data_IF_688565433723
#
_entry.id   IF_688565433723
#
_cell.length_a   1.000
_cell.length_b   1.000
_cell.length_c   1.000
_cell.angle_alpha   90.00
_cell.angle_beta   90.00
_cell.angle_gamma   90.00
#
_symmetry.space_group_name_H-M   'P 1'
#
loop_
_entity.id
_entity.type
_entity.pdbx_description
1 polymer ?
#
# COMPACT_ATOMS: atom_id res chain seq x y z
N UNK A 1 -19.55 20.73 46.31
CA UNK A 1 -19.26 19.46 45.94
C UNK A 1 -19.09 19.07 44.94
N UNK A 2 -17.21 18.61 45.34
CA UNK A 2 -16.00 18.39 44.25
C UNK A 2 -16.18 17.28 43.71
N UNK A 3 -16.28 17.46 42.52
CA UNK A 3 -16.09 16.39 40.65
C UNK A 3 -14.98 15.19 41.20
N UNK A 4 -15.48 14.53 41.04
CA UNK A 4 -13.83 13.33 40.71
C UNK A 4 -14.90 12.16 39.57
N UNK A 5 -14.58 12.94 38.43
CA UNK A 5 -14.72 11.66 37.14
C UNK A 5 -13.54 10.66 37.66
N UNK A 6 -13.56 9.45 37.56
CA UNK A 6 -12.69 8.71 37.45
C UNK A 6 -12.08 7.88 36.12
N UNK A 7 -11.72 8.56 35.39
CA UNK A 7 -11.55 8.32 33.76
C UNK A 7 -10.45 7.35 34.06
N UNK A 8 -10.48 6.07 33.65
CA UNK A 8 -9.69 4.79 33.69
C UNK A 8 -8.35 4.76 32.02
N UNK A 9 -7.14 5.23 32.10
CA UNK A 9 -6.69 5.22 31.04
C UNK A 9 -6.55 3.91 29.84
N UNK A 10 -7.27 4.58 28.67
CA UNK A 10 -6.88 3.53 27.53
C UNK A 10 -5.93 3.12 27.54
N UNK A 11 -5.64 1.31 27.59
CA UNK A 11 -4.67 0.59 27.30
C UNK A 11 -4.30 0.75 25.72
N UNK A 12 -3.39 1.28 25.20
CA UNK A 12 -3.02 1.47 23.99
C UNK A 12 -2.42 0.01 23.41
N UNK A 13 -3.52 -0.46 22.64
CA UNK A 13 -3.23 -1.98 22.18
C UNK A 13 -2.17 -2.23 21.03
N UNK A 14 -1.43 -2.79 21.41
CA UNK A 14 -0.07 -2.95 20.78
C UNK A 14 -0.55 -3.35 19.03
N UNK A 15 0.32 -2.17 18.40
CA UNK A 15 0.32 -2.70 16.71
C UNK A 15 0.47 -4.60 16.18
N UNK A 16 -0.15 -4.94 16.09
CA UNK A 16 0.57 -6.12 15.37
C UNK A 16 1.51 -6.28 14.14
N UNK A 17 2.40 -6.53 14.13
CA UNK A 17 3.18 -6.80 13.38
C UNK A 17 2.92 -7.71 12.14
N UNK A 18 2.90 -6.91 11.07
CA UNK A 18 2.47 -7.58 9.95
C UNK A 18 4.03 -8.70 9.27
N UNK A 19 3.44 -10.26 9.42
CA UNK A 19 4.52 -10.79 8.81
C UNK A 19 4.58 -10.93 7.66
N UNK A 20 6.03 -11.13 7.02
CA UNK A 20 6.42 -10.84 5.99
C UNK A 20 5.78 -12.01 5.02
N UNK A 21 5.85 -12.16 3.70
CA UNK A 21 4.81 -13.49 3.22
C UNK A 21 5.79 -14.65 3.24
N UNK A 22 7.18 -14.61 3.04
CA UNK A 22 8.43 -15.83 3.29
C UNK A 22 7.86 -16.32 4.82
N UNK A 23 7.82 -15.13 6.01
CA UNK A 23 7.84 -16.18 7.83
C UNK A 23 6.33 -16.11 7.59
N UNK A 24 4.90 -15.66 6.54
CA UNK A 24 3.66 -16.54 6.81
C UNK A 24 3.78 -17.83 5.95
N UNK A 25 4.41 -17.83 4.71
CA UNK A 25 4.70 -19.18 4.08
C UNK A 25 5.21 -20.43 5.00
N UNK A 26 6.63 -20.13 5.45
CA UNK A 26 7.30 -20.85 6.63
C UNK A 26 6.66 -21.10 7.68
N UNK A 27 5.60 -20.09 8.45
CA UNK A 27 4.94 -20.90 9.54
C UNK A 27 3.64 -21.56 8.98
N UNK A 28 3.05 -21.61 8.19
CA UNK A 28 1.68 -22.60 7.26
C UNK A 28 2.48 -23.47 7.25
N UNK A 29 3.31 -23.78 6.74
CA UNK A 29 4.18 -24.89 6.17
C UNK A 29 4.46 -25.88 7.61
N UNK A 30 4.72 -25.23 8.29
CA UNK A 30 5.33 -25.84 9.61
C UNK A 30 4.54 -27.28 10.42
N UNK A 31 2.98 -26.67 9.98
CA UNK A 31 1.68 -27.58 10.54
C UNK A 31 2.00 -28.92 10.00
N UNK A 32 2.50 -28.83 8.68
CA UNK A 32 2.25 -30.32 7.63
C UNK A 32 3.48 -30.61 8.55
N UNK A 33 5.08 -30.27 9.23
CA UNK A 33 5.76 -30.86 9.43
C UNK A 33 5.86 -31.94 10.29
N UNK A 34 5.14 -31.21 11.26
CA UNK A 34 4.43 -31.59 12.46
C UNK A 34 3.27 -32.91 12.96
N UNK A 35 2.76 -33.53 12.13
CA UNK A 35 1.37 -34.60 11.50
C UNK A 35 2.17 -35.65 11.43
N UNK A 36 1.55 -36.32 12.87
CA UNK A 36 2.12 -37.28 13.18
C UNK A 36 0.63 -38.70 13.34
N UNK A 37 0.66 -39.34 12.17
CA UNK A 37 -0.12 -40.57 12.00
C UNK A 37 -0.81 -41.26 13.26
N UNK A 38 -2.03 -41.32 13.80
CA UNK A 38 -2.09 -42.41 15.10
C UNK A 38 -2.77 -43.45 14.16
N UNK A 39 -1.75 -44.20 14.55
CA UNK A 39 -2.36 -46.07 14.41
C UNK A 39 -3.09 -46.68 14.65
N UNK A 40 -3.43 -46.16 15.99
CA UNK A 40 -4.75 -46.45 16.87
C UNK A 40 -6.01 -46.43 16.62
N UNK A 41 -6.02 -45.05 15.32
CA UNK A 41 -7.03 -44.54 14.87
C UNK A 41 -7.69 -45.28 14.00
N UNK A 42 -8.87 -44.94 13.20
CA UNK A 42 -9.30 -45.33 11.74
C UNK A 42 -8.66 -44.36 10.87
N UNK A 43 -8.15 -45.03 9.72
CA UNK A 43 -7.81 -44.80 8.79
C UNK A 43 -7.65 -43.04 7.95
N UNK A 44 -9.54 -43.97 7.83
CA UNK A 44 -10.18 -42.75 7.24
C UNK A 44 -10.37 -41.10 7.86
N UNK A 45 -10.34 -41.18 9.19
CA UNK A 45 -10.19 -40.06 10.59
C UNK A 45 -8.62 -39.30 9.94
N UNK A 46 -7.61 -40.11 10.17
CA UNK A 46 -6.61 -39.73 9.92
C UNK A 46 -6.09 -39.17 8.63
N UNK A 47 -7.12 -40.03 7.60
CA UNK A 47 -6.78 -39.38 6.22
C UNK A 47 -7.39 -38.01 6.13
N UNK A 48 -8.82 -38.09 6.67
CA UNK A 48 -9.42 -36.33 6.73
C UNK A 48 -9.05 -35.49 7.58
N UNK A 49 -7.93 -35.96 8.50
CA UNK A 49 -7.19 -34.88 9.38
C UNK A 49 -5.79 -34.25 8.51
N UNK A 50 -5.41 -35.28 8.20
CA UNK A 50 -4.06 -34.89 6.76
C UNK A 50 -4.78 -33.67 5.89
N UNK A 51 -5.94 -34.36 5.31
CA UNK A 51 -6.03 -33.47 4.35
C UNK A 51 -6.89 -32.41 4.63
N UNK A 52 -7.19 -32.04 5.91
CA UNK A 52 -7.60 -30.82 6.53
C UNK A 52 -6.43 -30.13 6.38
N UNK A 53 -5.15 -30.40 6.91
CA UNK A 53 -4.04 -29.56 7.33
C UNK A 53 -3.49 -29.74 5.73
N UNK A 54 -3.65 -29.95 4.48
CA UNK A 54 -3.05 -29.84 3.49
C UNK A 54 -4.11 -29.10 2.81
N UNK A 55 -5.06 -28.76 2.58
CA UNK A 55 -5.84 -27.71 2.23
C UNK A 55 -5.83 -26.77 2.75
N UNK A 56 -5.73 -26.47 4.21
CA UNK A 56 -5.34 -25.26 4.69
C UNK A 56 -3.80 -24.31 4.49
N UNK A 57 -3.32 -25.77 4.25
CA UNK A 57 -1.70 -25.23 3.99
C UNK A 57 -1.33 -24.60 2.73
N UNK A 58 -1.64 -25.34 1.63
CA UNK A 58 -2.09 -24.71 0.40
C UNK A 58 -3.16 -23.62 -0.25
N UNK A 59 -4.49 -24.10 0.58
CA UNK A 59 -5.07 -21.95 0.74
C UNK A 59 -4.20 -21.11 1.34
N UNK A 60 -2.81 -20.87 1.86
CA UNK A 60 -2.22 -20.35 2.46
C UNK A 60 -2.62 -19.37 3.59
N UNK A 61 -3.51 -20.11 4.18
CA UNK A 61 -4.36 -20.13 5.37
C UNK A 61 -3.29 -20.32 6.91
N UNK A 62 -3.36 -19.66 7.97
CA UNK A 62 -2.69 -19.94 9.09
C UNK A 62 -4.00 -20.61 9.82
N UNK A 63 -3.50 -20.77 11.13
CA UNK A 63 -4.54 -21.97 11.73
C UNK A 63 -5.70 -20.31 12.61
N UNK A 64 -5.02 -19.18 12.94
CA UNK A 64 -5.76 -18.32 13.38
C UNK A 64 -6.71 -17.46 12.26
N UNK A 65 -6.80 -17.56 10.96
CA UNK A 65 -7.04 -16.95 9.55
C UNK A 65 -8.53 -18.08 9.55
N UNK A 66 -7.77 -19.54 9.55
CA UNK A 66 -9.08 -20.29 9.32
C UNK A 66 -9.97 -20.51 10.52
N UNK A 67 -9.73 -21.04 11.86
CA UNK A 67 -10.79 -20.76 12.95
C UNK A 67 -11.15 -19.17 12.53
N UNK A 68 -10.70 -18.28 11.97
CA UNK A 68 -12.03 -17.14 12.55
C UNK A 68 -12.91 -17.19 10.87
N UNK A 69 -12.40 -17.60 9.95
CA UNK A 69 -13.39 -18.25 9.12
C UNK A 69 -14.33 -19.56 9.23
N UNK A 70 -14.44 -20.41 10.09
CA UNK A 70 -15.37 -21.61 10.78
C UNK A 70 -16.16 -20.63 11.72
N UNK A 71 -15.53 -19.34 12.32
CA UNK A 71 -16.36 -19.09 13.11
C UNK A 71 -16.19 -18.88 14.55
N UNK A 72 -14.87 -19.79 14.95
CA UNK A 72 -14.24 -19.96 16.37
C UNK A 72 -13.87 -18.50 16.31
N UNK A 73 -13.78 -18.64 18.08
CA UNK A 73 -13.41 -17.40 18.70
C UNK A 73 -11.68 -17.52 18.87
N UNK A 74 -11.12 -18.61 18.60
CA UNK A 74 -9.92 -19.07 18.67
C UNK A 74 -9.40 -20.27 17.89
N UNK A 75 -8.12 -19.81 17.21
CA UNK A 75 -7.24 -21.15 16.62
C UNK A 75 -7.10 -22.55 17.39
N UNK A 76 -7.44 -22.27 18.56
CA UNK A 76 -6.79 -23.69 19.86
C UNK A 76 -7.89 -24.58 18.88
N UNK A 77 -9.12 -24.25 18.25
CA UNK A 77 -10.36 -25.62 17.95
C UNK A 77 -10.05 -26.41 16.98
N UNK A 78 -8.85 -25.45 16.22
CA UNK A 78 -8.83 -26.08 14.51
C UNK A 78 -7.06 -26.60 14.83
N UNK A 79 -6.35 -26.01 15.81
CA UNK A 79 -5.26 -27.01 15.68
C UNK A 79 -5.39 -28.26 16.70
N UNK A 80 -6.53 -28.27 17.37
CA UNK A 80 -6.93 -29.38 18.95
C UNK A 80 -7.32 -30.63 17.45
N UNK A 81 -8.20 -30.02 16.38
CA UNK A 81 -8.63 -31.11 15.62
C UNK A 81 -7.65 -31.63 14.53
N UNK A 82 -7.03 -31.01 14.17
CA UNK A 82 -6.02 -30.73 12.73
C UNK A 82 -4.85 -31.99 13.72
N UNK A 83 -4.36 -31.64 15.00
CA UNK A 83 -3.42 -32.50 15.63
C UNK A 83 -4.44 -33.54 16.73
N UNK A 84 -5.46 -33.91 16.50
CA UNK A 84 -6.21 -34.94 16.54
C UNK A 84 -6.34 -34.93 18.15
N UNK A 85 -6.00 -34.28 18.58
CA UNK A 85 -6.49 -33.70 20.54
C UNK A 85 -7.94 -33.21 21.12
N UNK A 86 -8.36 -33.26 19.72
CA UNK A 86 -9.99 -33.21 20.34
C UNK A 86 -10.82 -34.24 18.65
N UNK A 87 -11.68 -34.53 18.70
CA UNK A 87 -12.35 -35.58 17.88
C UNK A 87 -13.01 -34.08 16.49
N UNK A 88 -13.07 -34.67 15.20
CA UNK A 88 -13.07 -34.32 14.15
C UNK A 88 -14.78 -33.87 14.29
N UNK A 89 -15.65 -32.92 14.20
CA UNK A 89 -17.19 -33.29 14.20
C UNK A 89 -17.85 -33.70 12.84
N UNK A 90 -18.35 -34.97 13.39
CA UNK A 90 -18.84 -35.98 13.04
C UNK A 90 -20.18 -35.72 12.10
N UNK A 91 -20.34 -33.99 11.90
CA UNK A 91 -21.46 -33.78 10.79
C UNK A 91 -21.64 -33.06 9.79
N UNK A 92 -21.93 -33.14 8.80
CA UNK A 92 -21.97 -32.71 7.55
C UNK A 92 -21.91 -31.32 7.08
N UNK A 93 -22.33 -30.51 8.31
CA UNK A 93 -22.50 -29.62 7.93
C UNK A 93 -20.32 -28.96 7.94
N UNK A 94 -20.21 -29.73 8.76
CA UNK A 94 -18.54 -28.94 8.95
C UNK A 94 -17.92 -29.24 7.99
N UNK A 95 -17.77 -30.66 7.16
CA UNK A 95 -17.45 -31.37 6.07
C UNK A 95 -17.81 -29.81 4.74
N UNK A 96 -19.02 -29.65 4.86
CA UNK A 96 -19.17 -28.21 4.13
C UNK A 96 -18.82 -27.03 4.61
N UNK A 97 -18.56 -26.82 5.31
CA UNK A 97 -18.13 -25.72 5.90
C UNK A 97 -16.35 -25.57 5.53
N UNK A 98 -15.88 -26.99 5.96
CA UNK A 98 -14.65 -26.84 5.30
C UNK A 98 -14.15 -26.97 3.63
N UNK A 99 -14.90 -27.82 3.26
CA UNK A 99 -14.74 -27.25 1.48
C UNK A 99 -15.00 -25.75 1.54
N UNK A 100 -15.93 -25.12 1.43
CA UNK A 100 -16.04 -23.47 1.74
C UNK A 100 -14.81 -23.01 2.12
N UNK A 101 -14.54 -22.84 3.19
CA UNK A 101 -13.60 -22.23 3.75
C UNK A 101 -11.94 -22.78 3.15
N UNK A 102 -11.75 -24.32 2.95
CA UNK A 102 -10.40 -24.10 2.11
C UNK A 102 -10.69 -24.24 0.61
N UNK A 103 -11.99 -23.47 -0.18
CA UNK A 103 -11.86 -24.11 -1.02
C UNK A 103 -11.74 -24.92 -2.15
N UNK A 104 -11.97 -26.44 -1.26
CA UNK A 104 -11.17 -27.84 -1.65
C UNK A 104 -12.85 -28.34 -2.24
N UNK A 105 -12.97 -29.77 -2.88
CA UNK A 105 -14.25 -30.88 -2.94
C UNK A 105 -13.89 -31.78 -1.35
N UNK A 106 -15.05 -31.50 -1.12
CA UNK A 106 -15.34 -32.52 -0.07
C UNK A 106 -14.86 -34.05 -0.43
N UNK A 107 -14.86 -34.47 -1.61
CA UNK A 107 -14.41 -35.56 -2.11
C UNK A 107 -13.01 -35.84 -1.57
N UNK A 108 -11.91 -34.60 -2.01
CA UNK A 108 -10.50 -34.71 -1.62
C UNK A 108 -10.74 -34.83 -0.08
N UNK A 109 -11.14 -33.55 0.56
CA UNK A 109 -11.32 -33.70 2.23
C UNK A 109 -11.67 -35.04 3.01
N UNK A 110 -12.65 -36.09 2.42
CA UNK A 110 -13.01 -37.44 2.63
C UNK A 110 -11.59 -38.40 2.39
N UNK A 111 -10.67 -38.18 1.11
CA UNK A 111 -9.62 -38.81 0.76
C UNK A 111 -10.25 -39.83 -0.25
N UNK A 112 -11.21 -39.12 -1.06
CA UNK A 112 -11.95 -40.07 -2.15
C UNK A 112 -11.53 -39.70 -3.60
N UNK A 113 -10.38 -38.43 -3.49
CA UNK A 113 -9.87 -37.74 -4.42
C UNK A 113 -8.72 -37.05 -4.41
N UNK A 114 -7.47 -37.79 -5.23
CA UNK A 114 -6.10 -37.88 -4.53
C UNK A 114 -5.82 -36.23 -5.34
N UNK A 115 -7.10 -35.44 -6.21
CA UNK A 115 -6.47 -34.22 -6.40
C UNK A 115 -7.14 -33.25 -5.66
N UNK A 116 -6.29 -32.36 -5.30
CA UNK A 116 -7.23 -31.02 -4.62
C UNK A 116 -7.86 -30.19 -5.53
N UNK A 117 -8.65 -30.76 -6.08
CA UNK A 117 -9.94 -29.49 -7.24
C UNK A 117 -10.31 -28.45 -5.91
N UNK A 118 -9.64 -27.13 -6.74
CA UNK A 118 -10.69 -26.04 -6.30
C UNK A 118 -11.93 -25.83 -6.81
N UNK A 119 -13.38 -25.93 -5.43
CA UNK A 119 -14.07 -25.61 -6.21
C UNK A 119 -14.20 -24.39 -7.17
N UNK A 120 -14.68 -25.12 -8.97
CA UNK A 120 -14.60 -24.25 -9.96
C UNK A 120 -14.61 -22.57 -10.05
N UNK A 121 -15.50 -21.92 -8.91
CA UNK A 121 -16.15 -20.94 -8.40
C UNK A 121 -15.00 -20.04 -8.09
N UNK A 122 -14.17 -20.77 -6.96
CA UNK A 122 -13.49 -20.05 -5.95
C UNK A 122 -12.03 -20.10 -6.64
N UNK A 123 -11.66 -20.65 -7.89
CA UNK A 123 -9.95 -21.27 -8.67
C UNK A 123 -10.56 -20.18 -9.81
N UNK A 124 -11.69 -19.41 -10.18
CA UNK A 124 -12.39 -18.49 -10.85
C UNK A 124 -12.09 -16.78 -10.47
N UNK A 125 -12.61 -16.78 -9.04
CA UNK A 125 -12.53 -15.62 -8.47
C UNK A 125 -10.81 -15.56 -8.37
N UNK A 126 -10.16 -16.28 -7.78
CA UNK A 126 -8.88 -16.03 -7.37
C UNK A 126 -8.10 -15.92 -8.93
N UNK A 127 -8.21 -16.52 -9.87
CA UNK A 127 -7.50 -15.83 -11.11
C UNK A 127 -8.65 -14.72 -11.51
N UNK A 128 -9.45 -14.19 -11.21
CA UNK A 128 -9.79 -12.63 -11.64
C UNK A 128 -8.98 -11.60 -10.44
N UNK A 129 -9.26 -12.15 -9.31
CA UNK A 129 -8.55 -10.99 -8.67
C UNK A 129 -6.64 -10.85 -8.78
N UNK A 130 -6.47 -11.88 -8.94
CA UNK A 130 -4.86 -12.36 -9.41
C UNK A 130 -4.69 -11.07 -10.77
N UNK A 131 -5.49 -11.47 -11.97
CA UNK A 131 -5.29 -10.62 -12.63
C UNK A 131 -6.05 -9.27 -12.73
N UNK A 132 -6.58 -9.03 -11.79
CA UNK A 132 -7.23 -7.34 -11.65
C UNK A 132 -5.97 -6.42 -10.70
N UNK A 133 -5.25 -7.50 -10.00
CA UNK A 133 -3.59 -6.96 -9.35
C UNK A 133 -2.68 -6.62 -9.97
N UNK A 134 -2.59 -7.55 -11.14
CA UNK A 134 -1.30 -7.83 -11.64
C UNK A 134 -2.05 -6.22 -12.72
N UNK A 135 -3.28 -6.16 -13.42
CA UNK A 135 -3.71 -5.19 -14.49
C UNK A 135 -2.99 -4.08 -13.53
N UNK A 136 -3.88 -3.52 -12.22
CA UNK A 136 -3.47 -2.62 -11.25
C UNK A 136 -2.08 -2.27 -11.43
N UNK A 137 -1.06 -3.33 -10.84
CA UNK A 137 0.17 -2.66 -10.90
C UNK A 137 1.06 -2.70 -12.04
N UNK A 138 0.48 -3.02 -13.44
CA UNK A 138 0.98 -2.50 -14.45
C UNK A 138 0.65 -1.63 -15.13
N UNK A 139 -0.83 -1.21 -15.15
CA UNK A 139 -1.12 0.34 -14.96
C UNK A 139 -0.31 1.38 -14.29
N UNK A 140 -0.01 1.20 -13.08
CA UNK A 140 0.70 2.00 -11.95
C UNK A 140 1.87 2.12 -12.72
N UNK A 141 2.73 1.04 -12.91
CA UNK A 141 3.96 1.03 -13.28
C UNK A 141 4.04 2.04 -14.98
N UNK A 142 2.98 1.84 -15.79
CA UNK A 142 2.90 2.09 -16.78
C UNK A 142 2.74 3.73 -16.62
N UNK A 143 2.12 4.32 -15.68
CA UNK A 143 1.73 5.54 -15.61
C UNK A 143 3.09 6.08 -14.74
N UNK A 144 3.59 5.08 -13.80
CA UNK A 144 4.99 6.01 -12.90
C UNK A 144 6.02 5.61 -14.74
N UNK A 145 6.54 5.09 -15.20
CA UNK A 145 7.67 5.11 -16.48
C UNK A 145 6.92 6.06 -17.59
N UNK A 146 5.56 6.42 -17.63
CA UNK A 146 5.16 7.33 -18.56
C UNK A 146 5.64 9.46 -18.03
N UNK A 147 5.47 9.48 -16.60
CA UNK A 147 5.49 10.27 -15.61
C UNK A 147 6.56 10.14 -15.29
N UNK A 148 7.74 9.67 -15.22
CA UNK A 148 9.36 9.32 -15.38
C UNK A 148 9.68 9.96 -16.97
N UNK A 149 9.17 9.54 -17.92
CA UNK A 149 9.56 9.81 -19.43
C UNK A 149 9.37 11.22 -19.55
N UNK A 150 7.97 11.85 -19.52
CA UNK A 150 7.80 13.02 -19.06
C UNK A 150 8.11 13.62 -18.19
N UNK A 151 8.79 12.96 -17.27
CA UNK A 151 9.94 14.41 -16.33
C UNK A 151 11.32 14.56 -16.77
N UNK A 152 11.48 13.92 -17.68
CA UNK A 152 12.95 13.33 -18.39
C UNK A 152 12.68 13.82 -19.76
N UNK A 153 11.93 13.77 -20.19
CA UNK A 153 12.08 14.42 -21.78
C UNK A 153 11.25 16.04 -21.64
N UNK A 154 11.09 16.55 -20.33
CA UNK A 154 10.01 18.18 -20.13
C UNK A 154 10.98 19.01 -19.13
N UNK A 155 12.03 18.02 -18.85
CA UNK A 155 12.83 19.27 -17.87
C UNK A 155 14.36 19.78 -19.02
N UNK A 156 14.27 20.83 -19.25
CA UNK A 156 15.71 21.58 -18.95
C UNK A 156 15.81 21.64 -17.62
N UNK A 157 17.07 21.22 -16.99
CA UNK A 157 17.47 21.08 -15.61
C UNK A 157 16.70 22.29 -14.90
N UNK A 158 16.24 21.81 -14.04
CA UNK A 158 15.74 23.50 -12.78
C UNK A 158 16.64 24.43 -12.54
N UNK A 159 17.85 23.66 -12.16
CA UNK A 159 19.52 24.28 -11.84
C UNK A 159 19.64 25.00 -13.13
N UNK A 160 19.65 24.65 -14.94
CA UNK A 160 19.38 25.83 -15.35
C UNK A 160 18.81 26.85 -15.91
N UNK A 161 17.65 26.42 -15.40
CA UNK A 161 16.72 27.76 -15.20
C UNK A 161 16.57 28.65 -14.30
N UNK A 162 17.31 28.20 -13.08
CA UNK A 162 18.17 28.82 -12.29
C UNK A 162 18.92 29.83 -12.43
N UNK A 163 19.97 28.69 -13.13
CA UNK A 163 21.45 29.50 -13.61
C UNK A 163 21.64 30.14 -14.50
N UNK A 164 20.28 30.45 -15.46
CA UNK A 164 20.23 31.72 -16.58
C UNK A 164 19.38 32.78 -15.71
N UNK A 165 18.38 32.24 -15.22
CA UNK A 165 17.76 33.49 -14.05
C UNK A 165 18.61 34.13 -13.49
N UNK A 166 19.11 33.76 -13.14
CA UNK A 166 20.32 34.25 -11.52
C UNK A 166 21.08 34.82 -12.37
N UNK A 167 21.68 34.96 -13.48
CA UNK A 167 22.65 35.10 -14.31
C UNK A 167 21.97 36.95 -14.65
N UNK A 168 20.79 36.18 -15.58
CA UNK A 168 20.01 37.88 -15.72
C UNK A 168 19.57 38.74 -14.71
N UNK A 169 19.77 38.23 -13.27
CA UNK A 169 19.32 39.46 -12.21
C UNK A 169 20.73 40.04 -11.63
N UNK A 170 21.58 39.23 -11.92
CA UNK A 170 22.93 39.81 -11.82
C UNK A 170 23.40 40.90 -12.87
N UNK A 171 23.08 40.65 -14.06
CA UNK A 171 23.38 41.68 -15.16
C UNK A 171 22.26 42.83 -15.18
N UNK A 172 21.32 42.42 -14.61
CA UNK A 172 20.49 43.68 -14.39
C UNK A 172 20.67 44.73 -12.99
N UNK A 173 21.42 43.99 -12.01
CA UNK A 173 21.78 44.83 -10.82
C UNK A 173 23.23 45.42 -11.00
N UNK A 174 24.08 44.41 -12.02
CA UNK A 174 25.10 45.59 -11.92
C UNK A 174 24.76 46.87 -13.25
N UNK A 175 24.04 46.63 -13.94
CA UNK A 175 23.38 48.32 -14.62
C UNK A 175 22.90 48.75 -13.81
N UNK A 176 21.93 48.25 -12.85
CA UNK A 176 21.22 49.11 -11.91
C UNK A 176 22.70 50.20 -11.64
N UNK A 177 23.29 49.64 -10.94
CA UNK A 177 24.50 50.11 -10.42
C UNK A 177 25.11 51.15 -10.96
N UNK A 178 25.72 50.11 -12.26
CA UNK A 178 26.39 51.23 -13.32
C UNK A 178 25.10 52.85 -13.79
N UNK A 179 24.33 52.69 -13.55
CA UNK A 179 23.60 53.78 -14.05
C UNK A 179 23.16 54.52 -12.76
N UNK A 180 23.51 54.66 -11.69
CA UNK A 180 23.03 54.89 -10.50
C UNK A 180 24.57 55.36 -10.17
N UNK A 181 25.98 54.79 -10.29
CA UNK A 181 27.19 55.19 -9.57
C UNK A 181 28.22 56.31 -10.88
N UNK A 182 27.86 55.96 -12.12
CA UNK A 182 28.70 55.80 -12.88
C UNK A 182 28.08 56.55 -14.00
N UNK A 183 26.97 56.46 -14.22
CA UNK A 183 26.13 57.81 -15.15
C UNK A 183 26.09 57.00 -16.60
N UNK A 184 25.63 55.67 -16.42
CA UNK A 184 25.23 54.91 -17.69
C UNK A 184 24.36 55.93 -18.97
N UNK A 185 23.41 55.81 -18.51
CA UNK A 185 22.58 56.63 -19.07
C UNK A 185 23.72 57.89 -20.31
N UNK A 186 24.39 58.55 -19.84
CA UNK A 186 25.55 59.61 -20.37
C UNK A 186 26.06 59.16 -21.81
N UNK A 187 26.22 57.76 -21.17
CA UNK A 187 27.16 57.17 -22.17
C UNK A 187 26.74 56.45 -23.46
N UNK A 188 27.51 57.07 -25.19
CA UNK A 188 26.87 56.79 -26.16
C UNK A 188 26.92 54.75 -25.80
N UNK A 189 25.82 55.15 -26.89
CA UNK A 189 25.41 53.76 -26.99
C UNK A 189 24.91 52.46 -26.03
N UNK A 190 24.90 52.98 -24.73
CA UNK A 190 24.06 52.33 -23.55
C UNK A 190 22.53 52.29 -23.78
N UNK A 191 22.13 52.93 -24.38
CA UNK A 191 20.73 53.10 -24.67
C UNK A 191 20.03 51.57 -25.09
N UNK A 192 20.67 51.22 -26.01
CA UNK A 192 21.23 49.66 -26.83
C UNK A 192 21.40 48.75 -26.26
N UNK A 193 22.32 48.47 -25.00
CA UNK A 193 22.74 47.86 -23.49
C UNK A 193 21.64 47.75 -23.00
N UNK A 194 21.25 48.69 -21.74
CA UNK A 194 19.90 48.67 -21.56
C UNK A 194 18.68 48.30 -21.54
N UNK A 195 18.27 48.62 -23.11
CA UNK A 195 16.70 47.98 -23.97
C UNK A 195 17.33 46.28 -24.35
N UNK A 196 18.01 46.07 -24.21
CA UNK A 196 18.98 44.18 -24.34
C UNK A 196 18.76 43.37 -23.34
N UNK A 197 18.84 44.31 -22.10
CA UNK A 197 18.78 43.62 -20.75
C UNK A 197 17.54 43.86 -20.19
N UNK A 198 17.06 44.61 -20.69
CA UNK A 198 15.37 44.92 -20.55
C UNK A 198 14.45 43.86 -20.68
N UNK A 199 14.84 43.99 -22.20
CA UNK A 199 13.77 42.33 -23.41
C UNK A 199 14.66 41.78 -22.54
N UNK A 200 15.97 40.67 -21.92
CA UNK A 200 16.32 39.73 -21.27
C UNK A 200 15.68 39.24 -20.00
N UNK A 201 15.23 40.06 -19.15
CA UNK A 201 14.90 40.95 -17.92
C UNK A 201 13.23 40.03 -18.07
N UNK A 202 12.77 40.59 -19.36
CA UNK A 202 11.46 40.14 -19.11
C UNK A 202 11.22 38.93 -19.88
N UNK A 203 12.06 38.32 -21.05
CA UNK A 203 11.60 37.53 -21.23
C UNK A 203 12.42 36.06 -20.03
N UNK A 204 12.76 36.21 -19.12
CA UNK A 204 12.93 35.34 -17.79
C UNK A 204 12.30 35.16 -17.46
N UNK A 205 11.03 36.34 -17.17
CA UNK A 205 10.36 36.82 -15.95
C UNK A 205 9.02 35.20 -16.25
N UNK A 206 8.82 34.56 -17.14
CA UNK A 206 7.58 33.51 -17.46
C UNK A 206 8.42 32.51 -16.38
N UNK A 207 10.17 32.37 -16.75
CA UNK A 207 10.87 31.65 -16.13
C UNK A 207 10.86 31.04 -14.77
N UNK A 208 11.19 32.41 -14.09
CA UNK A 208 10.97 32.63 -12.98
C UNK A 208 10.04 31.96 -11.87
N UNK A 209 8.46 32.69 -12.66
CA UNK A 209 7.19 32.06 -12.39
C UNK A 209 6.78 30.76 -12.37
N UNK A 210 7.44 30.10 -12.85
CA UNK A 210 7.67 28.47 -13.53
C UNK A 210 8.46 27.68 -11.87
N UNK A 211 9.47 28.21 -12.26
CA UNK A 211 10.54 27.80 -11.32
C UNK A 211 10.27 27.80 -9.38
N UNK A 212 9.42 29.19 -9.02
CA UNK A 212 8.89 29.36 -7.91
C UNK A 212 7.37 28.41 -7.74
N UNK A 213 7.01 28.28 -8.37
CA UNK A 213 5.68 27.37 -8.77
C UNK A 213 6.71 25.69 -8.43
N UNK A 214 7.34 25.16 -8.67
CA UNK A 214 7.94 23.92 -9.00
C UNK A 214 8.41 24.17 -8.05
N UNK A 215 9.17 24.79 -6.96
CA UNK A 215 9.18 24.71 -5.16
C UNK A 215 8.23 24.73 -4.02
N UNK A 216 7.59 24.98 -4.85
CA UNK A 216 6.16 25.85 -3.84
C UNK A 216 5.63 23.77 -3.68
N UNK A 217 5.51 23.21 -5.07
CA UNK A 217 5.00 22.09 -5.36
C UNK A 217 6.47 20.78 -4.56
N UNK A 218 7.78 21.18 -4.87
CA UNK A 218 8.80 20.50 -4.07
C UNK A 218 8.41 20.19 -2.35
N UNK A 219 8.35 21.41 -1.87
CA UNK A 219 8.21 21.95 -0.62
C UNK A 219 6.80 20.97 -0.24
N UNK A 220 5.45 21.10 -0.49
CA UNK A 220 4.60 20.46 -0.21
C UNK A 220 5.09 18.69 -0.62
N UNK A 221 5.52 18.18 -1.30
CA UNK A 221 5.63 16.84 -1.17
C UNK A 221 6.55 16.59 -0.34
N UNK A 222 7.65 17.46 0.24
CA UNK A 222 8.36 17.33 1.87
C UNK A 222 7.55 16.90 2.98
N UNK A 223 7.07 18.19 2.89
CA UNK A 223 5.55 18.18 3.76
C UNK A 223 5.26 17.26 3.92
N UNK A 224 4.60 16.12 3.20
CA UNK A 224 4.14 14.88 2.56
C UNK A 224 4.75 13.52 3.14
N UNK A 225 6.25 13.77 3.24
CA UNK A 225 7.18 13.04 3.53
C UNK A 225 7.71 13.38 5.12
N UNK A 226 7.86 14.62 5.24
CA UNK A 226 7.55 14.60 6.60
C UNK A 226 6.42 14.13 7.70
N UNK A 227 5.36 13.64 7.30
CA UNK A 227 3.98 13.60 8.28
C UNK A 227 3.29 14.62 8.71
N UNK A 228 3.49 15.84 8.30
CA UNK A 228 3.33 17.17 8.85
C UNK A 228 2.10 17.96 8.25
N UNK A 229 1.22 17.14 7.27
CA UNK A 229 0.52 17.98 6.63
C UNK A 229 -1.05 18.14 7.64
N UNK A 230 -1.51 19.32 7.57
CA UNK A 230 -3.06 19.57 7.71
C UNK A 230 -3.79 18.98 7.10
N UNK A 231 -4.93 18.63 7.63
CA UNK A 231 -6.00 17.54 6.61
C UNK A 231 -6.78 18.42 5.75
N UNK A 232 -6.52 17.81 4.30
CA UNK A 232 -6.90 18.56 3.43
C UNK A 232 -8.55 18.99 3.56
N UNK A 233 -8.95 20.28 3.77
CA UNK A 233 -10.90 20.29 3.85
C UNK A 233 -11.45 19.57 3.44
N UNK A 234 -11.74 19.55 1.88
CA UNK A 234 -12.64 18.96 1.19
C UNK A 234 -12.43 17.40 1.00
N UNK A 235 -10.74 16.77 1.52
CA UNK A 235 -11.38 15.42 1.45
C UNK A 235 -11.62 15.07 2.60
N UNK A 236 -11.68 15.71 4.28
CA UNK A 236 -12.24 15.64 5.52
C UNK A 236 -13.81 15.16 5.28
N UNK A 237 -14.40 16.41 4.62
CA UNK A 237 -15.63 16.73 4.69
C UNK A 237 -16.29 15.65 3.96
N UNK A 238 -15.79 14.71 2.51
CA UNK A 238 -16.39 13.68 1.76
C UNK A 238 -16.35 12.34 2.70
N UNK A 239 -15.08 12.33 3.42
CA UNK A 239 -15.14 11.02 4.35
C UNK A 239 -15.84 11.35 5.55
N UNK A 240 -16.26 12.16 5.84
CA UNK A 240 -17.72 12.74 7.59
C UNK A 240 -18.44 12.15 7.00
N UNK A 241 -19.17 13.07 5.33
CA UNK A 241 -20.30 12.36 5.25
C UNK A 241 -21.02 11.47 4.49
N UNK A 242 -19.74 10.47 4.21
CA UNK A 242 -20.21 8.65 4.03
C UNK A 242 -19.89 8.30 5.38
N UNK A 243 -21.16 8.05 5.83
CA UNK A 243 -21.49 6.49 6.97
C UNK A 243 -20.47 5.60 6.61
N UNK A 244 -19.44 5.24 7.05
CA UNK A 244 -19.00 3.56 7.27
C UNK A 244 -20.07 3.25 8.54
N UNK A 245 -20.94 2.63 7.99
CA UNK A 245 -22.24 1.51 8.10
C UNK A 245 -21.90 0.56 9.41
N UNK A 246 -21.43 0.93 10.12
CA UNK A 246 -20.86 -0.32 11.62
C UNK A 246 -21.70 0.76 12.46
N UNK A 247 -22.75 0.64 12.38
CA UNK A 247 -24.16 0.09 13.83
C UNK A 247 -24.41 -0.91 13.79
N UNK A 248 -24.14 -1.76 14.62
CA UNK A 248 -23.79 -3.12 14.66
C UNK A 248 -22.68 -3.68 16.08
#
# INVERSE_FOLDING_TARGET
MTELTNELPERKRPKKKSLTDGQRESFVRRALDGFVRNRDRPEELETLRYNLIVARVLSGMTAVEAAQRFGYKNSTQISLIESGGRPTPRDHQFLRQASQVYAVSCDFLLGLSPHMEFDGRVARQHALVRGTEQILGNIAAQFATVMIKFTEETKPIPDDFESVSTAAENVARTLAVMREKYGLDDMRGSASLVASVEKLARAVEPLRRKIAHYRSIDAYFDELRAGKLPPIPYLTERYSEHQLGLDG
#
